data_IF_577762832514
#
_entry.id   IF_577762832514
#
_cell.length_a   1.000
_cell.length_b   1.000
_cell.length_c   1.000
_cell.angle_alpha   90.00
_cell.angle_beta   90.00
_cell.angle_gamma   90.00
#
_symmetry.space_group_name_H-M   'P 1'
#
loop_
_entity.id
_entity.type
_entity.pdbx_description
1 polymer ?
#
# COMPACT_ATOMS: atom_id res chain seq x y z
N UNK A 1 17.52 -7.44 9.81
CA UNK A 1 17.38 -8.81 8.91
C UNK A 1 16.14 -9.39 9.11
N UNK A 2 15.84 -10.30 10.03
CA UNK A 2 14.45 -10.50 10.75
C UNK A 2 13.26 -10.58 10.30
N UNK A 3 13.70 -9.38 10.73
CA UNK A 3 11.60 -8.66 10.57
C UNK A 3 11.12 -8.22 8.82
N UNK A 4 12.45 -7.82 7.97
CA UNK A 4 12.52 -7.36 6.78
C UNK A 4 11.81 -9.22 6.30
N UNK A 5 12.38 -9.91 6.72
CA UNK A 5 12.59 -10.85 5.88
C UNK A 5 11.13 -11.95 6.34
N UNK A 6 10.52 -11.59 7.29
CA UNK A 6 9.19 -12.22 7.92
C UNK A 6 8.02 -11.15 7.08
N UNK A 7 8.16 -9.74 6.82
CA UNK A 7 7.40 -8.84 6.69
C UNK A 7 7.51 -9.05 5.01
N UNK A 8 8.41 -9.66 3.96
CA UNK A 8 8.29 -10.54 2.52
C UNK A 8 7.36 -12.02 2.77
N UNK A 9 8.25 -12.50 3.53
CA UNK A 9 7.17 -13.80 3.79
C UNK A 9 5.77 -13.88 3.54
N UNK A 10 5.87 -12.67 4.56
CA UNK A 10 3.82 -12.24 4.72
C UNK A 10 3.41 -11.92 3.82
N UNK A 11 3.75 -10.95 2.68
CA UNK A 11 3.71 -10.16 1.91
C UNK A 11 3.62 -11.21 0.71
N UNK A 12 4.50 -12.13 0.50
CA UNK A 12 3.28 -13.10 -0.76
C UNK A 12 2.22 -13.55 -0.51
N UNK A 13 1.98 -14.26 0.93
CA UNK A 13 1.07 -14.41 1.26
C UNK A 13 -0.40 -13.59 1.33
N UNK A 14 0.02 -12.43 1.81
CA UNK A 14 -1.29 -11.18 1.90
C UNK A 14 -1.35 -10.62 0.81
N UNK A 15 -0.36 -10.61 -0.11
CA UNK A 15 -1.01 -10.17 -1.68
C UNK A 15 -1.94 -11.59 -2.49
N UNK A 16 -1.71 -12.76 -1.93
CA UNK A 16 -2.65 -13.67 -2.77
C UNK A 16 -3.82 -13.34 -1.45
N UNK A 17 -3.94 -13.53 -0.62
CA UNK A 17 -5.04 -13.25 0.11
C UNK A 17 -6.00 -11.64 -0.27
N UNK A 18 -5.24 -10.51 -0.26
CA UNK A 18 -5.66 -9.41 -0.90
C UNK A 18 -6.45 -9.54 -1.98
N UNK A 19 -5.48 -9.84 -3.25
CA UNK A 19 -6.60 -10.36 -4.10
C UNK A 19 -7.86 -11.22 -4.03
N UNK A 20 -7.87 -11.95 -3.63
CA UNK A 20 -8.92 -13.22 -3.47
C UNK A 20 -10.02 -11.88 -2.62
N UNK A 21 -9.63 -11.44 -1.81
CA UNK A 21 -10.60 -10.45 -0.79
C UNK A 21 -11.29 -9.25 -2.03
N UNK A 22 -10.44 -8.86 -3.13
CA UNK A 22 -10.48 -7.37 -3.98
C UNK A 22 -11.46 -8.38 -4.91
N UNK A 23 -11.72 -9.56 -5.11
CA UNK A 23 -12.24 -10.42 -5.88
C UNK A 23 -13.87 -10.23 -5.29
N UNK A 24 -13.52 -10.46 -4.13
CA UNK A 24 -15.27 -10.62 -3.48
C UNK A 24 -15.90 -9.51 -2.89
N UNK A 25 -15.44 -8.08 -2.56
CA UNK A 25 -15.55 -6.83 -1.51
C UNK A 25 -15.11 -6.10 -3.14
N UNK A 26 -14.50 -6.14 -3.84
CA UNK A 26 -14.11 -4.89 -4.92
C UNK A 26 -12.77 -4.12 -4.96
N UNK A 27 -12.22 -4.04 -5.73
CA UNK A 27 -10.74 -4.14 -5.87
C UNK A 27 -10.50 -1.90 -4.57
N UNK A 28 -11.17 -1.34 -5.06
CA UNK A 28 -11.62 0.02 -4.43
C UNK A 28 -11.58 -0.27 -2.92
N UNK A 29 -12.17 -0.70 -2.46
CA UNK A 29 -12.90 -1.15 -0.91
C UNK A 29 -11.53 -1.74 -0.38
N UNK A 30 -10.55 -2.62 -1.34
CA UNK A 30 -9.48 -3.28 -0.25
C UNK A 30 -8.14 -1.94 -0.60
N UNK A 31 -8.13 -1.06 -1.66
CA UNK A 31 -7.14 -0.76 -1.24
C UNK A 31 -7.89 0.67 -0.35
N UNK A 32 -9.02 1.21 0.03
CA UNK A 32 -9.29 1.73 0.98
C UNK A 32 -9.13 1.66 2.57
N UNK A 33 -9.29 0.24 2.46
CA UNK A 33 -9.19 -0.01 3.31
C UNK A 33 -7.78 -0.38 4.11
N UNK A 34 -6.92 -0.93 3.09
CA UNK A 34 -5.63 -1.16 3.04
C UNK A 34 -4.70 0.79 3.71
N UNK A 35 -4.95 0.92 2.99
CA UNK A 35 -4.75 2.50 3.46
C UNK A 35 -5.21 2.84 4.70
N UNK A 36 -6.27 3.09 5.13
CA UNK A 36 -6.71 3.73 6.67
C UNK A 36 -6.37 2.42 7.62
N UNK A 37 -6.19 1.30 7.03
CA UNK A 37 -5.31 1.02 8.34
C UNK A 37 -4.15 1.10 8.16
N UNK A 38 -2.53 1.28 7.43
CA UNK A 38 -1.81 1.75 7.30
C UNK A 38 -1.61 2.50 8.25
N UNK A 39 -1.99 3.79 8.05
CA UNK A 39 -2.19 5.12 8.53
C UNK A 39 -1.81 5.10 10.40
N UNK A 40 -2.71 4.23 10.03
CA UNK A 40 -2.54 3.85 12.59
C UNK A 40 -1.79 3.06 13.13
N UNK A 41 -1.41 2.00 12.11
CA UNK A 41 -0.68 1.18 12.13
C UNK A 41 0.81 1.55 12.21
N UNK A 42 1.51 2.12 11.53
CA UNK A 42 2.61 3.05 11.33
C UNK A 42 2.54 4.38 12.37
N UNK A 43 1.71 4.91 12.44
CA UNK A 43 1.24 5.48 13.82
C UNK A 43 2.08 5.09 15.46
N UNK A 44 1.48 3.99 15.53
CA UNK A 44 2.13 3.34 16.65
C UNK A 44 3.23 2.60 16.47
N UNK A 45 3.56 2.37 15.27
CA UNK A 45 5.09 1.92 15.14
C UNK A 45 5.89 2.96 15.57
N UNK A 46 5.69 4.32 15.25
CA UNK A 46 6.81 5.15 15.57
C UNK A 46 6.68 5.79 16.94
N UNK A 47 5.96 5.20 17.71
CA UNK A 47 5.78 5.52 19.20
C UNK A 47 6.18 4.15 19.78
N UNK A 48 6.50 3.00 19.54
CA UNK A 48 6.65 1.79 19.98
C UNK A 48 7.88 1.50 19.89
N UNK A 49 9.16 1.66 21.41
CA UNK A 49 10.15 1.08 21.99
C UNK A 49 10.17 -0.58 21.97
N UNK A 50 9.06 -1.06 22.14
CA UNK A 50 9.48 -2.58 22.71
C UNK A 50 9.28 -3.42 20.99
N UNK A 51 10.64 -4.22 21.08
CA UNK A 51 10.32 -5.24 20.17
C UNK A 51 9.20 -6.29 19.77
N UNK A 52 8.56 -6.85 20.61
CA UNK A 52 7.79 -7.52 20.38
C UNK A 52 6.96 -6.86 19.90
N UNK A 53 6.11 -5.89 20.49
CA UNK A 53 5.32 -5.02 20.04
C UNK A 53 5.28 -4.52 18.46
N UNK A 54 6.39 -3.78 17.92
CA UNK A 54 7.48 -4.15 16.86
C UNK A 54 6.93 -5.16 15.58
N UNK A 55 7.47 -6.92 15.72
CA UNK A 55 7.18 -7.82 15.21
C UNK A 55 5.82 -7.81 15.24
N UNK A 56 5.08 -7.86 16.24
CA UNK A 56 3.42 -7.95 16.03
C UNK A 56 2.44 -7.11 15.14
N UNK A 57 3.18 -5.68 15.51
CA UNK A 57 2.28 -4.95 14.40
C UNK A 57 3.37 -4.71 12.62
N UNK A 58 3.97 -6.02 12.76
CA UNK A 58 4.63 -5.86 11.65
C UNK A 58 3.28 -7.17 10.28
N UNK A 59 2.91 -7.87 11.03
CA UNK A 59 1.68 -8.31 10.13
C UNK A 59 0.76 -7.78 9.67
N UNK A 60 -0.22 -6.98 10.21
CA UNK A 60 -1.29 -5.91 10.13
C UNK A 60 -0.41 -4.78 9.31
N UNK A 61 0.57 -4.48 9.06
CA UNK A 61 1.14 -3.46 8.28
C UNK A 61 1.79 -4.14 7.33
N UNK A 62 2.32 -5.56 7.10
CA UNK A 62 2.53 -6.18 5.69
C UNK A 62 1.06 -6.39 5.01
N UNK A 63 0.29 -6.90 5.71
CA UNK A 63 -1.02 -7.22 5.10
C UNK A 63 -1.60 -5.25 4.57
N UNK A 64 -1.45 -4.76 5.25
CA UNK A 64 -2.14 -3.34 4.82
C UNK A 64 -0.91 -2.74 3.17
N UNK A 65 0.08 -3.25 3.04
CA UNK A 65 1.20 -2.24 2.19
C UNK A 65 0.92 -3.80 1.09
N UNK A 66 1.36 -4.89 1.15
CA UNK A 66 1.00 -6.03 -0.10
C UNK A 66 -0.54 -6.05 -0.54
N UNK A 67 -1.57 -6.37 0.52
CA UNK A 67 -3.05 -6.72 -0.04
C UNK A 67 -3.25 -5.23 -1.52
N UNK A 68 -3.11 -4.56 -1.31
CA UNK A 68 -3.51 -3.46 -2.20
C UNK A 68 -2.53 -3.18 -4.00
N UNK A 69 -1.61 -4.03 -3.87
CA UNK A 69 -0.60 -4.43 -4.75
C UNK A 69 -1.33 -4.89 -6.05
N UNK A 70 -2.41 -5.97 -5.90
CA UNK A 70 -2.63 -6.36 -6.82
C UNK A 70 -3.86 -5.69 -7.51
N UNK A 71 -4.91 -5.40 -6.66
CA UNK A 71 -5.91 -4.20 -6.61
C UNK A 71 -5.46 -3.19 -7.27
N UNK A 72 -4.31 -2.36 -6.91
CA UNK A 72 -4.20 -1.37 -7.65
C UNK A 72 -3.51 -1.45 -9.09
N UNK A 73 -3.00 -2.77 -9.76
CA UNK A 73 -2.58 -2.48 -10.85
C UNK A 73 -3.99 -2.91 -11.77
N UNK A 74 -5.22 -4.01 -11.03
CA UNK A 74 -6.18 -4.42 -11.87
C UNK A 74 -6.87 -3.20 -11.96
N UNK A 75 -7.26 -2.40 -10.98
CA UNK A 75 -7.70 -0.73 -11.00
C UNK A 75 -7.24 -0.15 -12.34
N UNK A 76 -6.11 -0.08 -12.54
CA UNK A 76 -5.17 0.68 -13.46
C UNK A 76 -5.72 0.00 -15.16
N UNK A 77 -5.55 -1.53 -14.85
CA UNK A 77 -6.60 -2.11 -15.98
C UNK A 77 -7.64 -1.47 -16.50
N UNK A 78 -8.65 -1.43 -15.48
CA UNK A 78 -10.02 -1.04 -15.37
C UNK A 78 -10.34 -0.03 -16.15
N UNK A 79 -9.61 0.84 -15.55
CA UNK A 79 -9.85 2.58 -15.97
C UNK A 79 -8.98 2.55 -17.92
N UNK A 80 -8.15 1.95 -17.79
CA UNK A 80 -7.53 1.96 -19.21
C UNK A 80 -8.10 0.71 -19.74
N UNK A 81 -8.86 0.46 -19.87
CA UNK A 81 -9.88 -1.36 -20.54
C UNK A 81 -8.97 -1.03 -22.00
N UNK A 82 -9.09 -0.70 -23.07
CA UNK A 82 -8.79 -0.49 -24.47
C UNK A 82 -7.23 -0.89 -24.41
N UNK A 83 -6.05 -0.46 -23.44
CA UNK A 83 -4.90 -1.04 -23.72
C UNK A 83 -4.32 -1.25 -22.49
N UNK A 84 -4.63 -2.65 -22.27
CA UNK A 84 -4.13 -3.36 -20.63
C UNK A 84 -2.47 -3.49 -20.53
N UNK A 85 -2.01 -3.70 -21.93
CA UNK A 85 -0.20 -3.42 -21.68
C UNK A 85 -0.11 -2.01 -20.87
N UNK A 86 -0.69 -0.97 -21.83
CA UNK A 86 0.11 0.01 -21.22
C UNK A 86 -0.18 0.55 -19.91
N UNK A 87 -1.68 0.74 -19.65
CA UNK A 87 -2.15 0.58 -18.30
C UNK A 87 -1.28 -0.11 -17.37
N UNK A 88 -1.01 -1.31 -17.22
CA UNK A 88 -0.43 -2.49 -16.44
C UNK A 88 1.22 -1.58 -16.64
N UNK A 89 1.83 -1.05 -17.14
CA UNK A 89 3.26 -0.56 -17.74
C UNK A 89 3.02 1.21 -17.40
N UNK A 90 2.59 1.74 -17.05
CA UNK A 90 2.40 3.10 -16.48
C UNK A 90 2.21 2.54 -14.82
N UNK A 91 1.00 1.81 -14.69
CA UNK A 91 1.26 1.69 -13.35
C UNK A 91 1.83 0.86 -12.22
N UNK A 92 2.37 0.21 -13.25
CA UNK A 92 3.90 -0.57 -12.56
C UNK A 92 5.14 0.70 -12.37
N UNK A 93 5.32 0.75 -13.48
CA UNK A 93 6.33 2.05 -13.81
C UNK A 93 6.18 2.86 -12.89
N UNK A 94 5.09 3.70 -12.96
CA UNK A 94 5.10 5.01 -11.84
C UNK A 94 4.75 4.34 -10.30
N UNK A 95 4.72 3.18 -9.75
CA UNK A 95 4.84 2.42 -8.83
C UNK A 95 6.23 2.39 -8.62
N UNK A 96 6.81 1.79 -8.93
CA UNK A 96 8.96 1.35 -8.85
C UNK A 96 9.28 2.61 -8.91
N UNK A 97 9.44 3.49 -10.23
CA UNK A 97 10.18 4.82 -10.40
C UNK A 97 9.68 5.67 -9.15
N UNK A 98 8.49 6.26 -8.45
CA UNK A 98 7.98 7.07 -7.31
C UNK A 98 8.64 6.42 -6.32
N UNK A 99 8.66 5.09 -5.88
CA UNK A 99 9.67 4.53 -4.78
C UNK A 99 11.35 4.67 -5.05
N UNK A 100 11.45 4.12 -6.00
CA UNK A 100 13.14 4.62 -6.25
C UNK A 100 14.02 5.99 -6.38
N UNK A 101 13.05 7.04 -6.84
CA UNK A 101 13.04 8.51 -6.12
C UNK A 101 13.09 8.75 -4.84
N UNK A 102 12.40 8.21 -4.16
CA UNK A 102 11.72 8.43 -2.55
C UNK A 102 12.58 8.19 -1.53
N UNK A 103 13.00 6.82 -1.82
CA UNK A 103 13.63 5.93 -0.87
C UNK A 103 14.70 6.58 -0.73
N UNK A 104 15.87 7.03 -1.17
CA UNK A 104 16.73 7.58 -1.20
C UNK A 104 16.60 9.29 -0.18
N UNK A 105 15.68 9.88 -1.01
CA UNK A 105 15.30 11.08 0.08
C UNK A 105 15.03 10.87 1.16
N UNK A 106 14.00 9.58 1.67
CA UNK A 106 13.43 9.35 2.79
C UNK A 106 14.52 8.88 3.72
N UNK A 107 15.68 7.92 3.16
CA UNK A 107 17.01 7.57 3.41
C UNK A 107 17.66 8.96 4.61
N UNK A 108 18.06 9.91 3.35
CA UNK A 108 18.61 10.90 3.76
C UNK A 108 18.17 11.54 5.19
N UNK A 109 16.73 11.93 4.65
CA UNK A 109 16.06 12.36 5.72
C UNK A 109 16.38 11.51 6.95
N UNK A 110 16.02 10.44 7.19
CA UNK A 110 15.98 9.29 8.53
C UNK A 110 17.89 9.96 9.21
N UNK A 111 18.71 10.01 8.07
CA UNK A 111 19.97 9.97 8.67
C UNK A 111 20.01 10.80 9.24
N UNK A 112 19.56 12.38 8.55
CA UNK A 112 19.58 13.72 9.50
C UNK A 112 18.51 14.04 10.53
N UNK A 113 17.32 13.19 10.50
CA UNK A 113 16.29 13.65 11.67
C UNK A 113 15.61 12.72 12.48
N UNK A 114 16.82 11.19 12.25
CA UNK A 114 16.45 10.52 12.84
C UNK A 114 15.17 9.66 12.17
N UNK A 115 14.99 7.79 12.94
CA UNK A 115 14.26 7.23 12.54
C UNK A 115 12.64 7.56 12.72
N UNK A 116 12.76 8.11 14.06
CA UNK A 116 11.51 8.73 14.79
C UNK A 116 10.44 9.36 13.37
N UNK A 117 11.11 10.64 13.56
CA UNK A 117 10.58 11.62 12.79
C UNK A 117 10.69 11.11 11.36
N UNK A 118 11.01 10.03 10.62
CA UNK A 118 10.90 9.55 8.99
C UNK A 118 9.77 8.67 9.76
N UNK A 119 9.24 7.73 10.62
CA UNK A 119 7.99 7.08 10.80
C UNK A 119 7.06 8.30 11.01
N UNK A 120 7.11 9.09 11.16
CA UNK A 120 5.96 10.13 11.78
C UNK A 120 5.98 10.81 10.21
N UNK A 121 6.68 11.30 9.48
CA UNK A 121 6.62 11.67 7.70
C UNK A 121 5.78 10.28 6.61
N UNK A 122 5.89 9.21 6.99
CA UNK A 122 5.42 8.24 6.26
C UNK A 122 4.44 8.11 6.75
N UNK A 123 3.88 8.52 8.02
CA UNK A 123 1.98 8.23 8.93
C UNK A 123 1.41 9.29 7.91
N UNK A 124 1.98 10.62 7.53
CA UNK A 124 1.31 11.31 7.04
C UNK A 124 1.34 11.39 5.29
N UNK A 125 2.31 10.95 4.61
CA UNK A 125 1.76 10.24 3.73
C UNK A 125 0.92 8.97 3.37
N UNK A 126 0.73 8.12 4.36
CA UNK A 126 -0.15 7.13 4.51
C UNK A 126 -1.52 8.22 4.53
N UNK A 127 -1.64 8.46 5.88
CA UNK A 127 -2.72 9.52 5.48
C UNK A 127 -3.53 10.28 4.46
N UNK A 128 -2.15 10.89 3.53
CA UNK A 128 -2.67 11.39 2.24
C UNK A 128 -2.96 10.48 1.78
N UNK A 129 -2.43 9.07 1.00
CA UNK A 129 -2.78 8.16 0.46
C UNK A 129 -4.45 7.69 0.77
N UNK A 130 -4.37 7.56 1.90
CA UNK A 130 -5.32 7.07 2.23
C UNK A 130 -7.07 7.84 1.96
N UNK A 131 -6.15 9.63 1.97
CA UNK A 131 -7.58 10.33 1.67
C UNK A 131 -7.66 10.55 0.28
N UNK A 132 -6.42 10.59 -0.53
CA UNK A 132 -6.92 10.52 -2.34
C UNK A 132 -7.45 9.26 -2.99
N UNK A 133 -7.29 8.14 -2.01
CA UNK A 133 -8.43 6.52 -2.10
C UNK A 133 -9.94 6.95 -2.29
N UNK A 134 -10.15 8.09 -1.73
CA UNK A 134 -11.83 8.52 -1.88
C UNK A 134 -12.03 9.41 -2.90
N UNK A 135 -10.93 9.83 -3.63
CA UNK A 135 -11.29 10.56 -5.15
C UNK A 135 -11.58 9.47 -5.98
N UNK A 136 -10.93 8.41 -6.24
CA UNK A 136 -10.92 7.66 -7.43
C UNK A 136 -12.48 7.32 -7.48
N UNK A 137 -12.60 7.24 -8.56
CA UNK A 137 -13.98 6.82 -9.23
C UNK A 137 -14.24 5.58 -9.20
N UNK A 138 -15.44 5.17 -9.15
CA UNK A 138 -15.56 3.11 -9.21
C UNK A 138 -15.55 3.50 -10.43
N UNK A 139 -14.90 1.71 -10.47
CA UNK A 139 -14.63 1.19 -11.79
C UNK A 139 -15.60 0.90 -12.54
N UNK A 140 -16.03 1.27 -13.62
CA UNK A 140 -17.34 0.69 -14.39
C UNK A 140 -17.12 -0.75 -14.92
N UNK A 141 -18.34 -1.45 -14.28
CA UNK A 141 -18.14 -2.69 -14.93
C UNK A 141 -19.10 -3.23 -16.21
N UNK A 142 -18.44 -4.40 -16.97
CA UNK A 142 -19.00 -4.42 -18.12
C UNK A 142 -20.10 -4.40 -18.46
N UNK A 143 -21.88 -4.37 -17.53
CA UNK A 143 -22.85 -4.27 -17.62
C UNK A 143 -23.36 -3.17 -16.96
N UNK A 144 -22.31 -2.00 -17.01
CA UNK A 144 -22.64 -0.55 -17.10
C UNK A 144 -23.41 -0.05 -15.62
N UNK A 145 -23.45 -0.99 -14.62
CA UNK A 145 -23.74 -0.85 -13.25
C UNK A 145 -22.39 -0.49 -12.50
N UNK A 146 -22.57 0.39 -11.65
CA UNK A 146 -21.63 1.17 -10.52
C UNK A 146 -21.22 -0.18 -9.45
N UNK A 147 -19.86 -1.06 -9.39
CA UNK A 147 -19.61 -1.67 -8.82
C UNK A 147 -19.42 -1.50 -7.26
#
# INVERSE_FOLDING_TARGET
GSALTLLFMFGVVTTLIGGFLADRIGYLKVVQFSYWLLAPMIAILSQTTNAYICFLLMVPIGFAMFSPFSSVVVLGQNYLAKSIGFASGVTLGLYFSIGGVFVPLIGQFADNYGLQKTMELLTFFALLAALCTFILPKPFTEDGTEA
#
